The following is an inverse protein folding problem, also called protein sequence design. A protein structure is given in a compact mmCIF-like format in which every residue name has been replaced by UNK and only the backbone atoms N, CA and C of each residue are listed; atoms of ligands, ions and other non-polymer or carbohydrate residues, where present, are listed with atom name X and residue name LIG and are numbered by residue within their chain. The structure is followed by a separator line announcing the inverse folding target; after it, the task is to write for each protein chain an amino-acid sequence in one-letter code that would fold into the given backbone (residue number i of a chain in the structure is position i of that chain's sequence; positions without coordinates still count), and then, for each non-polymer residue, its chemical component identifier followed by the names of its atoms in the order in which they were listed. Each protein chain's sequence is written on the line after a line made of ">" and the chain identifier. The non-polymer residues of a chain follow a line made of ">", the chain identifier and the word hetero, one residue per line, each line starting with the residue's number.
data_IF_612535043913
#
_entry.id   IF_612535043913
#
_cell.length_a   1.000
_cell.length_b   1.000
_cell.length_c   1.000
_cell.angle_alpha   90.00
_cell.angle_beta   90.00
_cell.angle_gamma   90.00
#
_symmetry.space_group_name_H-M   'P 1'
#
loop_
_entity.id
_entity.type
_entity.pdbx_description
1 polymer ?
#
# COMPACT_ATOMS: atom_id res chain seq x y z
N UNK A 1 3.00 -12.43 -13.82
CA UNK A 1 2.51 -12.22 -12.31
C UNK A 1 0.99 -11.71 -13.07
N UNK A 2 -0.42 -11.82 -12.96
CA UNK A 2 -1.08 -11.39 -12.84
C UNK A 2 -1.35 -9.67 -12.57
N UNK A 3 -2.42 -9.35 -12.49
CA UNK A 3 -2.29 -7.60 -12.38
C UNK A 3 -3.39 -7.61 -12.97
N UNK A 4 -4.15 -6.63 -11.67
CA UNK A 4 -5.38 -6.01 -12.27
C UNK A 4 -5.31 -3.86 -12.61
N UNK A 5 -6.02 -3.95 -12.97
CA UNK A 5 -6.81 -2.60 -13.59
C UNK A 5 -7.19 -1.79 -12.38
N UNK A 6 -6.53 -0.40 -12.21
CA UNK A 6 -6.80 0.42 -11.19
C UNK A 6 -7.95 1.27 -11.60
N UNK A 7 -8.37 2.22 -11.31
CA UNK A 7 -9.57 3.13 -11.50
C UNK A 7 -8.52 4.55 -12.41
N UNK A 8 -7.36 4.57 -12.43
CA UNK A 8 -6.69 5.58 -13.06
C UNK A 8 -5.67 4.68 -14.11
N UNK A 9 -6.05 3.58 -14.31
CA UNK A 9 -5.20 2.52 -15.41
C UNK A 9 -4.07 2.37 -15.05
N UNK A 10 -3.53 2.18 -13.93
CA UNK A 10 -2.50 1.39 -13.90
C UNK A 10 -2.58 0.34 -13.38
N UNK A 11 -1.77 -0.56 -13.59
CA UNK A 11 -1.52 -2.16 -13.33
C UNK A 11 -0.76 -2.16 -12.17
N UNK A 12 -1.19 -2.74 -10.77
CA UNK A 12 -1.22 -3.55 -9.83
C UNK A 12 -1.13 -5.18 -9.77
N UNK A 13 0.62 -5.21 -9.59
CA UNK A 13 0.05 -7.12 -9.05
C UNK A 13 -0.51 -7.66 -8.06
N UNK A 14 -1.39 -8.99 -8.70
CA UNK A 14 -2.29 -9.22 -7.83
C UNK A 14 -1.62 -10.01 -6.65
N UNK A 15 -0.11 -10.52 -6.15
CA UNK A 15 0.34 -10.91 -5.37
C UNK A 15 1.54 -9.31 -4.74
N UNK A 16 1.43 -9.38 -3.55
CA UNK A 16 2.55 -8.22 -3.03
C UNK A 16 3.46 -8.61 -1.90
N UNK A 17 4.47 -8.49 -1.57
CA UNK A 17 5.56 -8.79 -0.33
C UNK A 17 5.38 -7.77 0.50
N UNK A 18 4.50 -8.05 1.48
CA UNK A 18 4.77 -6.72 2.76
C UNK A 18 5.93 -7.05 3.71
N UNK A 19 6.64 -5.20 3.96
CA UNK A 19 7.76 -5.92 5.29
C UNK A 19 7.36 -5.38 6.14
N UNK A 20 6.35 -5.43 6.81
CA UNK A 20 5.58 -4.58 8.05
C UNK A 20 6.18 -5.82 9.11
N UNK A 21 6.92 -5.33 10.44
CA UNK A 21 7.21 -6.06 11.61
C UNK A 21 8.31 -6.57 11.34
N UNK A 22 9.43 -6.11 10.23
CA UNK A 22 10.57 -6.91 9.64
C UNK A 22 11.10 -5.70 10.35
N UNK A 23 12.47 -6.17 10.71
CA UNK A 23 13.30 -5.05 11.48
C UNK A 23 13.63 -4.36 10.24
N UNK A 24 14.25 -3.14 10.16
CA UNK A 24 15.60 -2.44 9.43
C UNK A 24 17.11 -2.74 9.76
N UNK A 25 17.82 -2.62 9.19
CA UNK A 25 19.28 -2.67 9.33
C UNK A 25 19.63 -3.71 8.99
N UNK A 26 18.81 -4.32 7.56
CA UNK A 26 19.56 -5.47 7.30
C UNK A 26 18.27 -6.51 7.06
N UNK A 27 17.52 -6.84 8.53
CA UNK A 27 16.73 -8.30 7.90
C UNK A 27 15.29 -7.43 6.77
N UNK A 28 15.08 -6.23 6.66
CA UNK A 28 13.94 -6.00 5.83
C UNK A 28 14.59 -5.84 4.07
N UNK A 29 15.86 -5.69 4.08
CA UNK A 29 16.36 -5.95 2.95
C UNK A 29 17.06 -7.30 2.62
N UNK A 30 16.96 -8.21 3.14
CA UNK A 30 17.56 -9.21 2.51
C UNK A 30 16.14 -10.06 2.30
N UNK A 31 15.11 -9.90 2.99
CA UNK A 31 13.47 -10.09 2.90
C UNK A 31 12.86 -10.00 1.39
N UNK A 32 13.44 -8.53 1.26
CA UNK A 32 13.06 -7.63 0.02
C UNK A 32 13.24 -8.33 -1.24
N UNK A 33 14.85 -8.08 -0.91
CA UNK A 33 15.86 -8.89 -2.24
C UNK A 33 15.50 -10.34 -2.78
N UNK A 34 15.26 -11.07 -1.39
CA UNK A 34 15.29 -12.56 -1.47
C UNK A 34 13.45 -12.44 -2.36
N UNK A 35 12.35 -11.61 -1.96
CA UNK A 35 11.24 -11.29 -2.34
C UNK A 35 11.42 -11.23 -4.29
N UNK A 36 12.02 -10.71 -4.51
CA UNK A 36 12.37 -10.00 -5.42
C UNK A 36 12.66 -11.11 -6.75
N UNK A 37 13.66 -11.73 -5.69
CA UNK A 37 14.62 -12.46 -6.81
C UNK A 37 13.54 -13.89 -6.65
N UNK A 38 12.64 -14.41 -5.96
CA UNK A 38 11.31 -15.17 -5.93
C UNK A 38 10.37 -14.98 -7.08
N UNK A 39 10.48 -14.01 -7.49
CA UNK A 39 9.50 -12.97 -9.00
C UNK A 39 8.41 -12.55 -8.49
N UNK A 40 8.51 -11.55 -6.89
CA UNK A 40 7.84 -10.42 -6.33
C UNK A 40 7.99 -9.59 -7.22
N UNK A 41 6.64 -8.78 -7.58
CA UNK A 41 7.11 -7.29 -8.38
C UNK A 41 6.61 -6.52 -7.62
N UNK A 42 5.58 -6.47 -6.74
CA UNK A 42 4.95 -5.44 -5.78
C UNK A 42 5.62 -5.34 -4.10
N UNK A 43 6.20 -4.33 -3.70
CA UNK A 43 6.43 -4.76 -2.47
C UNK A 43 5.68 -3.35 -1.93
N UNK A 44 5.34 -3.85 -0.64
CA UNK A 44 4.50 -2.87 0.34
C UNK A 44 5.54 -2.21 1.94
N UNK A 45 5.61 -1.04 1.49
CA UNK A 45 6.10 -0.48 3.22
C UNK A 45 5.07 0.72 3.68
N UNK A 46 6.06 0.89 4.90
CA UNK A 46 5.22 2.55 4.97
C UNK A 46 6.50 3.34 6.01
N UNK A 47 6.44 4.49 5.47
CA UNK A 47 7.18 5.47 6.61
C UNK A 47 7.08 5.10 7.98
N UNK A 48 5.60 4.44 8.67
CA UNK A 48 5.63 4.24 9.89
C UNK A 48 6.64 3.09 10.03
N UNK A 49 6.94 1.99 9.41
CA UNK A 49 7.77 0.87 9.65
C UNK A 49 9.00 1.11 9.92
N UNK A 50 9.62 2.22 9.23
CA UNK A 50 11.12 2.75 9.50
C UNK A 50 11.73 1.92 8.68
N UNK A 51 11.73 1.32 7.51
CA UNK A 51 12.26 0.33 6.81
C UNK A 51 12.58 0.96 5.27
N UNK A 52 12.05 1.99 4.27
CA UNK A 52 12.16 2.11 3.86
C UNK A 52 13.45 2.64 2.71
N UNK A 53 14.14 2.82 3.51
CA UNK A 53 15.32 2.85 3.05
C UNK A 53 15.96 1.51 2.84
N UNK A 54 15.87 0.75 3.50
CA UNK A 54 16.09 -1.15 3.58
C UNK A 54 15.84 -1.81 2.16
N UNK A 55 14.30 -1.14 1.76
CA UNK A 55 13.24 -1.31 0.24
C UNK A 55 13.88 -0.86 -0.55
N UNK A 56 14.53 0.21 -0.64
CA UNK A 56 15.24 1.23 -1.36
C UNK A 56 16.35 0.78 -2.08
N UNK A 57 17.16 0.21 -1.15
CA UNK A 57 18.26 -0.86 -0.98
C UNK A 57 18.84 -2.14 -1.83
N UNK A 58 17.22 -2.76 -1.14
CA UNK A 58 17.24 -3.86 -1.72
C UNK A 58 16.89 -3.80 -3.30
N UNK A 59 15.58 -2.98 -3.97
CA UNK A 59 14.71 -2.94 -5.10
C UNK A 59 16.15 -2.31 -5.65
N UNK A 60 17.30 -1.10 -5.66
CA UNK A 60 18.55 -1.10 -6.20
C UNK A 60 19.11 -2.25 -6.61
N UNK A 61 19.79 -3.01 -5.60
CA UNK A 61 20.80 -3.56 -5.55
C UNK A 61 20.06 -5.32 -6.31
N UNK A 62 19.10 -5.20 -6.31
CA UNK A 62 18.20 -6.19 -7.18
C UNK A 62 18.76 -6.38 -8.90
N UNK A 63 18.96 -5.22 -9.45
CA UNK A 63 19.16 -5.27 -10.70
C UNK A 63 18.11 -5.17 -11.83
N UNK A 64 16.76 -5.12 -11.16
CA UNK A 64 15.79 -5.25 -11.65
C UNK A 64 15.24 -3.98 -12.18
N UNK A 65 14.80 -3.52 -13.65
CA UNK A 65 13.82 -2.18 -14.03
C UNK A 65 13.16 -1.89 -13.44
N UNK A 66 13.54 -0.32 -12.57
CA UNK A 66 12.70 -0.33 -11.44
C UNK A 66 10.93 0.28 -12.05
N UNK A 67 10.77 0.41 -13.82
CA UNK A 67 9.55 0.20 -14.00
C UNK A 67 9.24 -1.23 -13.88
N UNK A 68 9.42 -2.05 -13.51
CA UNK A 68 9.39 -3.53 -13.22
C UNK A 68 8.22 -3.82 -12.31
N UNK A 69 8.76 -2.97 -11.17
CA UNK A 69 8.31 -2.88 -9.34
C UNK A 69 7.37 -2.03 -9.41
N UNK A 70 6.75 -2.78 -8.50
CA UNK A 70 5.49 -1.94 -7.71
C UNK A 70 5.40 -1.48 -6.23
N UNK A 71 5.50 -0.43 -6.19
CA UNK A 71 5.97 0.13 -5.07
C UNK A 71 4.68 0.46 -4.15
N UNK A 72 4.46 -0.17 -2.65
CA UNK A 72 3.42 0.86 -1.91
C UNK A 72 4.09 1.31 -0.86
N UNK A 73 3.90 2.98 -0.45
CA UNK A 73 4.28 3.01 0.99
C UNK A 73 3.21 3.62 0.98
N UNK A 74 3.04 4.62 2.39
CA UNK A 74 1.99 4.73 3.26
C UNK A 74 2.77 6.28 4.36
N UNK A 75 1.51 6.62 4.26
CA UNK A 75 1.84 8.44 5.30
C UNK A 75 1.38 8.19 6.48
N UNK A 76 2.47 8.02 7.50
CA UNK A 76 2.26 7.63 8.68
C UNK A 76 1.12 8.96 9.51
N UNK A 77 0.77 9.02 10.45
CA UNK A 77 -0.48 9.67 11.29
C UNK A 77 0.35 11.22 11.97
N UNK A 78 1.81 11.00 11.83
CA UNK A 78 2.46 11.85 12.31
C UNK A 78 2.70 13.49 11.39
N UNK A 79 2.68 13.03 10.03
CA UNK A 79 3.50 13.81 9.33
C UNK A 79 1.29 13.84 8.32
N UNK A 80 0.32 13.88 8.94
CA UNK A 80 -1.19 14.42 8.24
C UNK A 80 -0.98 16.02 8.42
N UNK A 81 -1.76 15.84 7.87
CA UNK A 81 -2.49 17.66 7.38
C UNK A 81 -1.28 18.10 6.29
N UNK A 82 -2.25 19.24 5.71
CA UNK A 82 -1.28 19.33 3.98
C UNK A 82 0.26 19.53 3.61
N UNK A 83 0.24 20.55 4.78
CA UNK A 83 1.94 20.45 4.55
C UNK A 83 3.32 19.70 5.01
N UNK A 84 2.56 19.12 6.41
CA UNK A 84 3.16 18.10 6.78
C UNK A 84 3.36 16.54 6.08
N UNK A 85 2.11 16.36 5.23
CA UNK A 85 1.75 15.49 4.23
C UNK A 85 3.08 15.82 2.95
N UNK A 86 2.84 16.71 2.56
CA UNK A 86 4.15 16.95 1.45
C UNK A 86 5.19 16.73 1.70
N UNK A 87 6.00 17.02 3.51
CA UNK A 87 7.43 16.32 3.86
C UNK A 87 7.40 14.89 3.79
N UNK A 88 6.17 14.27 4.22
CA UNK A 88 6.61 12.84 4.25
C UNK A 88 6.55 12.28 3.28
N UNK A 89 5.98 12.97 2.21
CA UNK A 89 5.96 11.95 0.32
C UNK A 89 7.35 12.26 0.08
N UNK A 90 7.82 13.60 0.05
CA UNK A 90 10.05 13.83 -0.20
C UNK A 90 10.36 12.96 0.75
N UNK A 91 10.20 13.00 2.46
CA UNK A 91 10.84 11.99 2.62
C UNK A 91 10.81 10.52 2.44
N UNK A 92 9.41 9.96 2.08
CA UNK A 92 9.37 8.59 1.79
C UNK A 92 9.63 8.60 0.08
N UNK A 93 10.31 9.42 -0.15
CA UNK A 93 10.83 9.41 -1.85
C UNK A 93 12.16 9.29 -1.29
N UNK A 94 13.14 9.80 -0.63
CA UNK A 94 14.30 10.06 -0.16
C UNK A 94 14.57 8.71 0.07
N UNK A 95 13.58 7.74 1.42
CA UNK A 95 14.31 7.21 1.80
C UNK A 95 14.26 6.30 1.19
N UNK A 96 13.35 5.66 0.09
CA UNK A 96 12.92 4.87 -0.69
C UNK A 96 14.23 5.05 -1.93
N UNK A 97 14.85 5.88 -2.18
CA UNK A 97 15.61 6.11 -3.37
C UNK A 97 15.14 6.07 -4.53
N UNK A 98 13.63 6.71 -4.85
CA UNK A 98 13.15 6.60 -5.86
C UNK A 98 12.46 7.82 -6.32
N UNK A 99 12.30 8.32 -7.83
CA UNK A 99 11.92 9.38 -8.30
C UNK A 99 10.58 9.51 -7.78
N UNK A 100 9.41 8.38 -8.07
CA UNK A 100 8.46 7.85 -7.95
C UNK A 100 8.08 7.11 -6.87
N UNK A 101 6.80 6.98 -6.48
CA UNK A 101 6.06 5.80 -5.91
C UNK A 101 4.48 5.12 -6.81
N UNK A 102 4.40 3.97 -6.60
CA UNK A 102 3.28 3.53 -7.93
C UNK A 102 2.02 3.64 -7.14
N UNK A 103 1.74 3.79 -5.66
CA UNK A 103 0.96 3.45 -4.86
C UNK A 103 1.36 4.19 -3.51
N UNK A 104 0.52 5.57 -3.08
CA UNK A 104 0.90 5.93 -1.87
C UNK A 104 -0.16 6.09 -1.10
N UNK A 105 -0.50 5.41 0.33
CA UNK A 105 -2.04 5.60 0.84
C UNK A 105 -1.57 6.33 2.50
N UNK A 106 -2.96 6.85 2.82
CA UNK A 106 -2.88 7.50 4.20
C UNK A 106 -3.37 6.42 4.90
N UNK A 107 -2.37 5.88 5.74
CA UNK A 107 -2.56 4.71 6.33
C UNK A 107 -2.86 4.51 7.36
N UNK A 108 -3.47 5.49 8.24
CA UNK A 108 -4.51 5.27 9.21
C UNK A 108 -5.78 6.79 8.95
N UNK A 109 -7.33 6.84 9.08
CA UNK A 109 -8.14 7.14 9.03
C UNK A 109 -8.56 8.21 10.19
N UNK A 110 -7.46 8.54 10.53
CA UNK A 110 -7.51 10.06 11.57
C UNK A 110 -6.85 11.25 11.42
N UNK A 111 -6.94 12.20 12.16
CA UNK A 111 -6.14 13.30 12.18
C UNK A 111 -6.91 14.47 10.93
N UNK A 112 -6.11 15.27 10.00
CA UNK A 112 -6.22 16.49 8.98
C UNK A 112 -6.24 15.00 8.11
N UNK A 113 -6.97 13.99 7.53
CA UNK A 113 -7.02 13.03 6.63
C UNK A 113 -7.41 14.23 4.98
N UNK A 114 -8.12 15.29 5.05
CA UNK A 114 -8.58 15.94 3.91
C UNK A 114 -7.53 16.60 3.07
N UNK A 115 -7.05 17.44 4.55
CA UNK A 115 -5.56 18.12 4.40
C UNK A 115 -4.67 17.01 3.78
N UNK A 116 -4.42 16.06 4.50
CA UNK A 116 -3.36 14.92 3.76
C UNK A 116 -3.83 14.64 2.59
N UNK A 117 -5.01 14.16 1.94
CA UNK A 117 -5.43 13.82 0.79
C UNK A 117 -4.93 14.67 -0.24
N UNK A 118 -5.35 16.19 0.22
CA UNK A 118 -5.33 17.30 -1.27
C UNK A 118 -3.10 16.95 -1.38
N UNK A 119 -2.55 16.95 -0.29
CA UNK A 119 -1.00 16.56 -0.62
C UNK A 119 -0.79 15.51 -1.37
N UNK A 120 -1.68 14.18 -1.26
CA UNK A 120 -1.53 12.90 -2.11
C UNK A 120 -1.81 13.58 -3.89
N UNK A 121 -3.30 14.51 -3.55
CA UNK A 121 -3.67 14.95 -5.10
C UNK A 121 -2.90 15.65 -6.11
N UNK A 122 -1.79 16.70 -5.49
CA UNK A 122 -0.88 17.26 -5.53
C UNK A 122 0.28 16.36 -5.89
N UNK A 123 1.20 15.79 -5.59
CA UNK A 123 2.12 14.94 -5.84
C UNK A 123 1.54 14.21 -7.06
N UNK A 124 0.74 13.83 -7.25
CA UNK A 124 -0.02 12.79 -8.50
C UNK A 124 0.13 14.02 -9.58
N UNK A 125 -0.14 14.88 -9.57
CA UNK A 125 -0.23 16.47 -10.27
C UNK A 125 1.67 16.02 -10.87
N UNK A 126 2.28 16.21 -10.19
CA UNK A 126 4.05 16.69 -10.26
C UNK A 126 4.10 15.63 -10.58
N UNK A 127 3.84 13.75 -10.82
CA UNK A 127 4.39 12.70 -10.91
C UNK A 127 4.99 12.25 -9.76
N UNK A 128 5.12 12.48 -8.61
CA UNK A 128 5.52 11.80 -7.22
C UNK A 128 5.03 10.98 -7.01
N UNK A 129 3.57 10.38 -7.54
CA UNK A 129 2.96 9.27 -6.95
C UNK A 129 2.43 8.94 -8.09
N UNK A 130 1.88 8.15 -8.76
CA UNK A 130 1.35 7.28 -9.63
C UNK A 130 -0.04 7.58 -9.69
N UNK A 131 -0.34 6.53 -8.26
CA UNK A 131 -1.74 6.25 -7.72
C UNK A 131 -1.90 6.51 -6.15
N UNK A 132 -2.81 7.27 -5.89
CA UNK A 132 -3.29 7.02 -4.25
C UNK A 132 -4.14 6.59 -3.42
N UNK A 133 -4.44 6.05 -2.59
CA UNK A 133 -5.19 5.00 -1.50
C UNK A 133 -5.32 5.50 -0.16
N UNK A 134 -5.97 4.54 0.33
CA UNK A 134 -7.03 4.43 1.65
C UNK A 134 -6.33 3.12 2.06
N UNK A 135 -6.26 3.50 3.41
CA UNK A 135 -5.89 2.54 4.79
C UNK A 135 -7.06 2.15 5.54
N UNK A 136 -7.89 1.21 6.36
CA UNK A 136 -8.44 1.12 6.95
C UNK A 136 -9.77 1.56 7.67
N UNK A 137 -10.08 1.93 5.76
CA UNK A 137 -11.70 2.71 6.34
C UNK A 137 -12.46 2.31 5.71
N UNK A 138 -12.88 1.96 7.39
CA UNK A 138 -14.58 1.23 6.98
C UNK A 138 -15.62 2.15 5.79
N UNK A 139 -17.02 1.67 6.14
CA UNK A 139 -18.19 1.80 5.12
C UNK A 139 -18.12 3.48 5.78
N UNK A 140 -18.76 3.66 7.39
CA UNK A 140 -19.03 4.79 7.88
C UNK A 140 -18.09 5.84 7.42
N UNK A 141 -16.47 5.82 8.04
CA UNK A 141 -15.65 6.65 7.50
C UNK A 141 -15.39 6.58 5.95
N UNK A 142 -15.80 6.33 4.94
CA UNK A 142 -15.84 6.31 3.60
C UNK A 142 -16.59 7.44 3.60
N UNK A 143 -18.15 7.19 3.82
CA UNK A 143 -19.03 8.08 3.72
C UNK A 143 -19.13 9.55 4.62
N UNK A 144 -17.72 9.61 5.21
CA UNK A 144 -17.53 10.91 5.94
C UNK A 144 -16.45 11.66 4.67
N UNK A 145 -15.94 11.14 4.29
CA UNK A 145 -14.20 11.28 3.35
C UNK A 145 -14.71 12.01 1.88
N UNK A 146 -15.59 11.08 1.49
CA UNK A 146 -15.35 10.48 0.24
C UNK A 146 -15.57 11.82 -0.69
N UNK A 147 -16.61 13.06 -0.14
CA UNK A 147 -17.11 13.96 -0.38
C UNK A 147 -15.98 15.42 -0.77
N UNK A 148 -15.11 14.92 -0.02
CA UNK A 148 -13.98 15.93 0.12
C UNK A 148 -12.84 15.61 -0.83
N UNK A 149 -12.68 14.40 -1.57
CA UNK A 149 -11.85 13.99 -2.59
C UNK A 149 -12.08 14.42 -4.08
N UNK A 150 -11.25 15.03 -4.64
CA UNK A 150 -11.22 15.33 -6.33
C UNK A 150 -10.73 13.86 -6.85
N UNK A 151 -9.75 13.36 -6.26
CA UNK A 151 -9.02 12.62 -7.06
C UNK A 151 -9.87 10.93 -6.60
N UNK A 152 -10.45 9.80 -6.74
CA UNK A 152 -11.34 8.79 -5.80
C UNK A 152 -10.03 8.20 -5.76
N UNK A 153 -9.69 7.55 -4.17
CA UNK A 153 -8.82 6.31 -4.15
C UNK A 153 -8.87 4.86 -5.11
N UNK A 154 -7.69 4.48 -5.49
CA UNK A 154 -7.34 3.44 -6.51
C UNK A 154 -7.19 2.30 -5.49
N UNK A 155 -6.92 2.73 -4.43
CA UNK A 155 -7.03 1.33 -3.40
C UNK A 155 -7.45 1.72 -2.07
N UNK A 156 -8.49 0.68 -1.57
CA UNK A 156 -8.36 0.77 0.12
C UNK A 156 -8.03 -0.84 0.81
N UNK A 157 -6.51 -0.59 1.38
CA UNK A 157 -6.01 -1.53 1.53
C UNK A 157 -6.50 -2.03 3.17
N UNK A 158 -6.86 -3.13 3.42
CA UNK A 158 -7.72 -3.53 4.90
C UNK A 158 -7.69 -4.73 4.73
N UNK A 159 -7.91 -5.13 6.37
CA UNK A 159 -7.45 -6.71 6.68
C UNK A 159 -8.66 -7.41 6.05
N UNK A 160 -8.02 -8.82 5.29
CA UNK A 160 -8.82 -9.23 4.86
C UNK A 160 -8.67 -10.88 4.44
N UNK A 161 -9.07 -11.93 5.09
CA UNK A 161 -8.47 -13.33 5.41
C UNK A 161 -9.87 -13.65 4.76
N UNK A 162 -9.57 -15.24 4.84
CA UNK A 162 -10.87 -16.09 4.67
C UNK A 162 -11.96 -15.93 5.78
N UNK A 163 -11.48 -15.74 6.94
CA UNK A 163 -12.44 -15.35 8.18
C UNK A 163 -12.57 -14.38 8.22
N UNK A 164 -12.40 -13.32 7.72
CA UNK A 164 -12.29 -12.08 7.41
C UNK A 164 -12.55 -11.29 6.19
N UNK A 165 -13.59 -11.43 5.33
CA UNK A 165 -14.10 -11.41 4.03
C UNK A 165 -14.69 -9.79 3.43
N UNK A 166 -14.90 -8.80 4.56
CA UNK A 166 -14.97 -7.48 3.74
C UNK A 166 -15.73 -7.72 3.02
N UNK A 167 -16.84 -8.45 2.72
CA UNK A 167 -18.08 -8.55 1.72
C UNK A 167 -18.72 -7.48 1.40
N UNK A 168 -19.24 -6.86 2.33
CA UNK A 168 -20.08 -5.33 2.51
C UNK A 168 -19.48 -4.47 1.72
N UNK A 169 -17.97 -4.26 2.82
CA UNK A 169 -17.16 -3.08 2.46
C UNK A 169 -16.53 -3.29 0.81
N UNK A 170 -16.15 -4.83 0.25
CA UNK A 170 -15.84 -4.76 -1.22
C UNK A 170 -16.69 -4.07 -1.79
N UNK A 171 -18.16 -4.36 -1.49
CA UNK A 171 -19.06 -3.90 -2.12
C UNK A 171 -19.84 -2.91 -2.34
N UNK A 172 -19.69 -2.01 -1.56
CA UNK A 172 -19.41 -0.46 -1.36
C UNK A 172 -18.50 0.38 -2.37
N UNK A 173 -16.86 -0.42 -2.12
CA UNK A 173 -15.64 0.23 -2.95
C UNK A 173 -15.93 0.37 -4.49
N UNK A 174 -16.71 -1.34 -4.48
CA UNK A 174 -16.64 -1.15 -5.96
C UNK A 174 -17.25 -0.62 -6.56
N UNK A 175 -18.40 0.31 -6.35
CA UNK A 175 -19.06 1.46 -6.49
C UNK A 175 -18.45 2.75 -7.31
N UNK A 176 -17.26 3.10 -6.63
CA UNK A 176 -16.50 4.06 -6.91
C UNK A 176 -15.17 3.63 -7.60
N UNK A 177 -15.42 2.11 -8.13
CA UNK A 177 -13.87 1.37 -9.03
C UNK A 177 -12.80 1.40 -7.95
N UNK A 178 -12.90 1.20 -6.72
CA UNK A 178 -11.60 1.05 -5.77
C UNK A 178 -11.60 -0.11 -5.55
N UNK A 179 -10.65 -1.04 -5.43
CA UNK A 179 -9.57 -2.08 -5.10
C UNK A 179 -9.76 -2.38 -3.62
N UNK A 180 -10.44 -2.92 -3.20
CA UNK A 180 -9.99 -3.92 -2.20
C UNK A 180 -8.43 -4.58 -1.81
N UNK A 181 -7.50 -3.90 -1.46
CA UNK A 181 -6.14 -5.09 -0.77
C UNK A 181 -6.55 -5.34 0.20
N UNK A 182 -5.67 -6.66 0.67
CA UNK A 182 -5.73 -7.40 1.60
C UNK A 182 -4.41 -7.43 2.64
N UNK A 183 -4.56 -6.90 4.03
CA UNK A 183 -3.57 -7.10 4.75
C UNK A 183 -3.36 -8.30 5.53
N UNK A 184 -2.64 -9.38 5.68
CA UNK A 184 -2.87 -10.28 6.77
C UNK A 184 -3.81 -11.33 5.83
N UNK A 185 -3.26 -11.45 4.70
CA UNK A 185 -4.20 -12.44 3.91
C UNK A 185 -4.34 -13.53 4.19
N UNK A 186 -3.00 -14.11 4.91
CA UNK A 186 -2.74 -15.37 6.06
C UNK A 186 -3.28 -15.77 6.73
N UNK A 187 -3.84 -14.22 7.64
CA UNK A 187 -4.69 -14.15 9.18
C UNK A 187 -3.28 -14.53 9.96
N UNK A 188 -2.02 -13.56 9.47
CA UNK A 188 -1.00 -13.50 10.62
C UNK A 188 0.00 -14.73 10.99
N UNK A 189 -0.03 -15.76 10.51
CA UNK A 189 -0.13 -16.82 10.49
C UNK A 189 -0.91 -18.14 11.89
N UNK A 190 -2.40 -17.63 11.66
CA UNK A 190 -2.71 -18.42 12.36
C UNK A 190 -3.24 -19.53 11.79
N UNK A 191 -3.22 -20.72 12.88
CA UNK A 191 -2.95 -21.99 12.44
C UNK A 191 -4.29 -22.59 11.74
N UNK A 192 -5.29 -22.35 12.93
CA UNK A 192 -6.88 -22.28 12.67
C UNK A 192 -6.96 -22.12 10.76
N UNK A 193 -6.13 -21.04 10.37
CA UNK A 193 -6.60 -20.68 8.74
C UNK A 193 -5.46 -21.60 7.89
N UNK A 194 -4.47 -21.81 8.27
CA UNK A 194 -3.13 -22.19 7.31
C UNK A 194 -3.22 -23.61 7.30
N UNK A 195 -3.93 -24.61 8.53
CA UNK A 195 -4.37 -26.04 8.90
C UNK A 195 -5.68 -26.30 8.46
N UNK A 196 -6.56 -25.11 7.74
CA UNK A 196 -7.77 -25.49 7.15
C UNK A 196 -7.75 -26.80 6.88
N UNK A 197 -8.65 -27.63 6.94
CA UNK A 197 -8.05 -29.04 5.83
C UNK A 197 -9.28 -28.46 4.51
N UNK A 198 -10.24 -27.63 4.34
CA UNK A 198 -10.88 -27.33 3.12
C UNK A 198 -9.89 -26.16 2.30
N UNK A 199 -9.06 -25.93 3.27
CA UNK A 199 -8.34 -25.11 2.43
C UNK A 199 -7.01 -25.11 1.78
N UNK A 200 -6.76 -26.22 2.92
CA UNK A 200 -5.29 -27.28 2.56
C UNK A 200 -5.66 -28.25 1.37
N UNK A 201 -7.13 -28.62 0.83
CA UNK A 201 -7.60 -29.59 -0.51
C UNK A 201 -7.58 -29.00 -1.60
N UNK A 202 -7.37 -27.13 -1.31
CA UNK A 202 -7.38 -26.70 -2.76
C UNK A 202 -5.92 -26.34 -3.69
#
# INVERSE_FOLDING_TARGET
>A
MEKFELNNHELIPAVGFGVFMIPNDGPTYEATLKALKAGYRHIDTAAGYMNESDVGKAIKDSGIDRKEIFITSKLWLQDYGYENAKIGIENSLKNLGVDYIDLYLLHQPYGDYLGSWKALEEAVAEGKIKSIGISNVTINLWNKFKDGMTIMPAVNQVECNPFFQQKPLRVEMEKYGIKLEAWYPLGHGNKELLENEYLVSL
#
